data_IF_497379859716
#
_entry.id   IF_497379859716
#
_cell.length_a   1.000
_cell.length_b   1.000
_cell.length_c   1.000
_cell.angle_alpha   90.00
_cell.angle_beta   90.00
_cell.angle_gamma   90.00
#
_symmetry.space_group_name_H-M   'P 1'
#
loop_
_entity.id
_entity.type
_entity.pdbx_description
1 polymer ?
#
# COMPACT_ATOMS: atom_id res chain seq x y z
N UNK A 1 -34.77 20.98 8.29
CA UNK A 1 -34.20 19.10 7.93
C UNK A 1 -32.87 19.25 7.40
N UNK A 2 -32.28 18.48 7.81
CA UNK A 2 -30.17 19.01 8.16
C UNK A 2 -29.57 18.76 7.24
N UNK A 3 -28.93 19.30 6.30
CA UNK A 3 -28.41 18.81 4.97
C UNK A 3 -26.87 18.09 4.77
N UNK A 4 -26.70 17.54 6.34
CA UNK A 4 -25.86 16.91 6.87
C UNK A 4 -26.11 15.43 6.68
N UNK A 5 -26.62 14.72 6.12
CA UNK A 5 -27.08 13.42 5.33
C UNK A 5 -26.81 13.29 4.45
N UNK A 6 -26.68 13.95 3.32
CA UNK A 6 -26.81 13.45 2.09
C UNK A 6 -24.87 13.75 1.76
N UNK A 7 -24.34 13.99 2.53
CA UNK A 7 -22.61 13.82 2.54
C UNK A 7 -21.99 12.33 2.23
N UNK A 8 -23.18 11.75 3.08
CA UNK A 8 -22.82 10.18 3.18
C UNK A 8 -23.36 9.27 1.92
N UNK A 9 -23.98 9.50 0.77
CA UNK A 9 -24.17 9.00 -0.42
C UNK A 9 -23.19 9.71 -1.46
N UNK A 10 -22.42 10.12 -1.45
CA UNK A 10 -22.15 10.80 -2.40
C UNK A 10 -20.29 10.25 -2.58
N UNK A 11 -19.77 9.62 -2.03
CA UNK A 11 -18.37 8.45 -1.93
C UNK A 11 -17.19 9.49 -1.88
N UNK A 12 -16.94 10.32 -1.31
CA UNK A 12 -16.19 11.04 -1.36
C UNK A 12 -15.70 11.85 0.53
N UNK A 13 -16.05 10.40 1.03
CA UNK A 13 -15.37 10.69 2.31
C UNK A 13 -13.84 10.13 2.08
N UNK A 14 -12.99 11.15 2.09
CA UNK A 14 -11.47 10.93 2.42
C UNK A 14 -11.23 9.90 3.45
N UNK A 15 -11.32 8.72 3.05
CA UNK A 15 -10.44 7.88 3.97
C UNK A 15 -9.43 8.08 3.86
N UNK A 16 -8.35 8.58 5.28
CA UNK A 16 -6.94 8.47 5.07
C UNK A 16 -7.04 7.48 4.69
N UNK A 17 -6.11 6.46 3.99
CA UNK A 17 -5.84 5.27 3.20
C UNK A 17 -4.29 5.10 3.74
N UNK A 18 -4.49 4.31 4.77
CA UNK A 18 -3.54 3.84 5.44
C UNK A 18 -2.63 2.70 4.67
N UNK A 19 -2.08 3.44 3.75
CA UNK A 19 -1.51 2.76 2.44
C UNK A 19 0.10 3.28 3.21
N UNK A 20 0.95 1.89 2.26
CA UNK A 20 2.08 1.05 2.14
C UNK A 20 2.73 1.08 0.49
N UNK A 21 3.29 2.51 0.62
CA UNK A 21 3.73 2.09 -1.21
C UNK A 21 4.78 1.71 -0.99
N UNK A 22 5.27 0.87 -2.16
CA UNK A 22 6.45 0.04 -2.06
C UNK A 22 6.66 0.43 -3.86
N UNK A 23 8.60 0.31 -3.77
CA UNK A 23 8.86 0.01 -4.82
C UNK A 23 10.08 -1.04 -5.11
N UNK A 24 9.41 -2.53 -5.93
CA UNK A 24 10.14 -3.05 -6.38
C UNK A 24 11.30 -3.06 -7.65
N UNK A 25 12.28 -3.16 -7.56
CA UNK A 25 13.43 -3.17 -8.31
C UNK A 25 12.75 -4.62 -9.18
N UNK A 26 12.30 -4.32 -10.26
CA UNK A 26 12.71 -5.66 -11.47
C UNK A 26 13.77 -6.51 -11.87
N UNK A 27 14.28 -7.40 -12.11
CA UNK A 27 15.37 -7.78 -12.81
C UNK A 27 14.90 -9.39 -13.64
N UNK A 28 15.84 -9.39 -14.17
CA UNK A 28 15.60 -10.83 -15.35
C UNK A 28 15.43 -12.34 -14.54
N UNK A 29 15.37 -12.25 -13.41
CA UNK A 29 15.17 -13.16 -12.23
C UNK A 29 14.05 -12.86 -11.69
N UNK A 30 13.60 -11.64 -11.50
CA UNK A 30 12.19 -11.10 -10.87
C UNK A 30 11.49 -10.59 -11.34
N UNK A 31 10.69 -10.65 -11.85
CA UNK A 31 9.77 -10.38 -12.93
C UNK A 31 8.68 -9.44 -11.91
N UNK A 32 7.72 -8.84 -12.65
CA UNK A 32 6.38 -7.89 -12.43
C UNK A 32 5.70 -9.11 -11.76
N UNK A 33 5.06 -10.50 -12.02
CA UNK A 33 4.54 -11.50 -11.73
C UNK A 33 5.51 -11.92 -10.57
N UNK A 34 6.30 -11.88 -10.13
CA UNK A 34 7.01 -12.39 -8.77
C UNK A 34 6.57 -11.65 -7.73
N UNK A 35 7.18 -9.83 -8.34
CA UNK A 35 6.74 -9.05 -7.66
C UNK A 35 5.15 -8.63 -6.99
N UNK A 36 4.38 -8.94 -7.50
CA UNK A 36 2.90 -9.01 -7.37
C UNK A 36 2.69 -9.88 -6.45
N UNK A 37 3.17 -11.39 -6.59
CA UNK A 37 2.92 -12.11 -5.99
C UNK A 37 3.53 -11.89 -4.49
N UNK A 38 4.92 -11.93 -4.12
CA UNK A 38 5.64 -11.27 -3.54
C UNK A 38 4.43 -10.02 -2.03
N UNK A 39 4.14 -9.07 -3.17
CA UNK A 39 3.16 -7.65 -2.45
C UNK A 39 1.95 -8.28 -2.22
N UNK A 40 1.48 -9.33 -2.61
CA UNK A 40 -0.06 -10.03 -2.13
C UNK A 40 0.17 -10.89 -0.99
N UNK A 41 0.87 -11.63 -1.21
CA UNK A 41 1.17 -12.65 -0.28
C UNK A 41 1.78 -11.90 1.41
N UNK A 42 2.35 -10.73 1.33
CA UNK A 42 2.91 -9.78 2.17
C UNK A 42 1.43 -9.10 2.89
N UNK A 43 0.46 -8.63 1.89
CA UNK A 43 -0.17 -7.88 2.26
C UNK A 43 -1.39 -8.81 2.81
N UNK A 44 -1.69 -9.58 2.39
CA UNK A 44 -2.14 -10.94 3.20
C UNK A 44 -2.57 -11.24 4.69
N UNK A 45 -0.91 -11.64 4.88
CA UNK A 45 0.08 -12.05 6.02
C UNK A 45 -0.17 -11.14 7.19
N UNK A 46 0.02 -9.43 6.64
CA UNK A 46 -0.12 -8.49 7.44
C UNK A 46 -1.21 -7.93 7.65
N UNK A 47 -2.21 -8.42 7.38
CA UNK A 47 -4.06 -7.81 7.17
C UNK A 47 -4.16 -6.55 6.19
N UNK A 48 -3.59 -6.51 4.79
CA UNK A 48 -3.60 -5.60 4.30
C UNK A 48 -4.62 -6.46 2.66
N UNK A 49 -5.01 -5.21 1.70
CA UNK A 49 -4.70 -5.88 0.05
C UNK A 49 -4.20 -4.85 -0.61
N UNK A 50 -3.71 -5.35 -1.89
CA UNK A 50 -3.03 -4.26 -3.13
C UNK A 50 -4.20 -3.75 -3.65
N UNK A 51 -4.07 -2.23 -3.42
CA UNK A 51 -5.13 -1.46 -4.31
C UNK A 51 -4.26 -2.17 -6.27
N UNK A 52 -5.51 -2.14 -6.35
CA UNK A 52 -4.78 -2.28 -7.97
C UNK A 52 -4.90 -1.09 -8.98
N UNK A 53 -4.23 0.13 -8.33
CA UNK A 53 -3.73 1.12 -9.47
C UNK A 53 -2.32 1.18 -10.25
N UNK A 54 -2.03 1.20 -10.96
CA UNK A 54 -1.36 1.42 -11.80
C UNK A 54 -0.30 2.79 -11.17
N UNK A 55 0.47 2.68 -10.21
CA UNK A 55 1.44 3.64 -10.05
C UNK A 55 2.93 4.15 -11.01
N UNK A 56 3.23 2.77 -11.58
CA UNK A 56 4.38 2.81 -12.15
C UNK A 56 5.11 1.03 -12.25
N UNK A 57 5.97 1.10 -13.38
CA UNK A 57 6.31 -0.16 -13.19
C UNK A 57 7.49 -0.33 -11.59
N UNK A 58 7.16 -1.76 -11.22
CA UNK A 58 7.15 -2.30 -10.10
C UNK A 58 6.85 -2.02 -8.85
N UNK A 59 6.05 -0.66 -9.04
CA UNK A 59 5.15 0.00 -8.07
C UNK A 59 3.71 -0.23 -7.15
N UNK A 60 3.84 -0.52 -5.97
CA UNK A 60 2.32 -1.06 -5.22
C UNK A 60 2.00 -0.49 -4.30
N UNK A 61 0.70 -0.54 -4.20
CA UNK A 61 0.05 0.17 -2.89
C UNK A 61 -0.43 -0.79 -1.98
N UNK A 62 -0.03 -1.21 -0.59
CA UNK A 62 -0.89 -2.22 0.21
C UNK A 62 -2.04 -1.05 1.09
N UNK A 63 -3.24 -1.19 0.99
CA UNK A 63 -4.09 -0.61 1.75
C UNK A 63 -4.36 -1.55 3.53
N UNK A 64 -4.42 -1.37 4.32
CA UNK A 64 -5.01 -1.48 5.66
C UNK A 64 -6.12 -1.00 6.50
N UNK A 65 -6.98 -1.78 7.26
CA UNK A 65 -7.63 -1.26 7.80
C UNK A 65 -7.52 -0.08 8.87
N UNK A 66 -6.21 -0.15 9.73
CA UNK A 66 -6.40 0.94 10.69
C UNK A 66 -4.79 1.37 10.55
N UNK A 67 -4.42 2.46 10.76
CA UNK A 67 -2.83 3.09 10.81
C UNK A 67 -1.77 2.64 11.61
N UNK A 68 -2.32 1.54 13.04
CA UNK A 68 -1.48 0.55 13.74
C UNK A 68 -1.17 -0.78 12.54
N UNK A 69 -1.71 -1.46 11.90
CA UNK A 69 -1.52 -2.39 11.01
C UNK A 69 -0.82 -1.93 10.06
N UNK A 70 -0.78 -0.26 9.45
CA UNK A 70 -0.06 0.22 8.58
C UNK A 70 1.47 0.03 8.67
N UNK A 71 1.41 0.94 10.16
CA UNK A 71 2.56 0.73 10.66
C UNK A 71 3.63 -0.16 11.11
N UNK A 72 2.70 -1.37 11.43
CA UNK A 72 3.33 -2.99 11.86
C UNK A 72 4.03 -3.32 10.22
N UNK A 73 3.16 -3.38 9.39
CA UNK A 73 3.44 -3.98 8.41
C UNK A 73 4.94 -2.98 7.17
N UNK A 74 4.59 -1.89 7.98
CA UNK A 74 5.52 -0.97 7.38
C UNK A 74 7.47 -1.89 8.23
N UNK A 75 7.15 -1.74 9.78
CA UNK A 75 8.19 -2.57 10.10
C UNK A 75 8.48 -3.91 9.87
N UNK A 76 7.80 -4.77 9.31
CA UNK A 76 7.44 -6.06 8.78
C UNK A 76 8.94 -5.81 7.50
N UNK A 77 8.08 -5.14 6.47
CA UNK A 77 9.00 -5.10 5.48
C UNK A 77 10.12 -4.30 5.18
N UNK A 78 10.43 -3.19 6.31
CA UNK A 78 11.91 -2.62 6.39
C UNK A 78 12.51 -4.10 6.97
N UNK A 79 12.33 -5.12 7.90
CA UNK A 79 13.02 -5.88 7.86
C UNK A 79 13.20 -7.11 6.81
N UNK A 80 12.21 -6.82 5.95
CA UNK A 80 12.84 -7.91 4.64
C UNK A 80 13.27 -7.20 3.74
N UNK A 81 13.33 -6.01 3.83
CA UNK A 81 14.12 -5.71 2.54
C UNK A 81 15.48 -5.15 2.81
N UNK A 82 16.04 -5.53 4.25
CA UNK A 82 17.24 -5.47 4.53
C UNK A 82 17.81 -6.85 4.12
N UNK A 83 17.18 -7.64 4.23
CA UNK A 83 17.83 -9.03 3.48
C UNK A 83 17.61 -9.35 2.04
N UNK A 84 16.59 -8.23 0.70
CA UNK A 84 17.19 -8.57 -0.01
C UNK A 84 17.24 -6.95 -1.00
N UNK A 85 18.53 -7.22 -1.06
CA UNK A 85 19.24 -5.47 -1.98
C UNK A 85 18.26 -5.49 -3.44
N UNK A 86 17.69 -4.81 -3.07
CA UNK A 86 16.82 -4.45 -3.94
C UNK A 86 15.03 -3.44 -3.99
N UNK A 87 14.22 -4.51 -2.42
CA UNK A 87 13.17 -3.69 -2.04
C UNK A 87 13.60 -1.99 -1.40
N UNK A 88 12.96 -1.34 -2.23
CA UNK A 88 12.85 0.19 -1.71
C UNK A 88 11.31 0.17 -1.01
N UNK A 89 11.80 0.38 0.36
CA UNK A 89 10.11 1.25 0.40
C UNK A 89 9.95 3.05 -0.04
N UNK A 90 9.20 3.62 -0.96
CA UNK A 90 8.77 4.64 -1.06
C UNK A 90 7.77 5.21 0.27
N UNK A 91 8.25 5.98 1.38
CA UNK A 91 8.29 6.27 2.30
C UNK A 91 6.39 6.73 2.50
N UNK A 92 5.84 6.86 3.43
CA UNK A 92 4.47 7.09 3.35
C UNK A 92 4.39 8.58 3.09
N UNK A 93 2.67 8.76 2.71
CA UNK A 93 2.62 10.13 2.66
C UNK A 93 0.79 9.74 3.09
N UNK A 94 0.39 10.14 3.94
CA UNK A 94 -1.11 11.25 4.04
C UNK A 94 -1.16 11.65 3.07
N UNK A 95 -2.23 10.63 1.62
CA UNK A 95 -2.02 11.79 0.47
C UNK A 95 -3.25 12.25 0.95
N UNK A 96 -3.54 13.63 1.44
CA UNK A 96 -4.72 14.41 1.17
C UNK A 96 -4.14 15.09 -0.10
N UNK A 97 -4.81 14.73 -1.09
CA UNK A 97 -5.10 15.69 -2.51
C UNK A 97 -5.95 16.83 -2.34
N UNK A 98 -5.05 18.20 -2.39
CA UNK A 98 -5.35 19.47 -2.46
C UNK A 98 -6.55 19.32 -3.30
#
# INVERSE_FOLDING_TARGET
MKLIELVETLGLRKRPQNALRLKLKMTDEFTEEDAMATVHEFAIREGGWVENTKFGEGEFSIVFETEEEAEQAKKTFRRLSRMRPGFTILDYGLWSYE
#
